data_IF_801384167597
#
_entry.id   IF_801384167597
#
_cell.length_a   1.000
_cell.length_b   1.000
_cell.length_c   1.000
_cell.angle_alpha   90.00
_cell.angle_beta   90.00
_cell.angle_gamma   90.00
#
_symmetry.space_group_name_H-M   'P 1'
#
loop_
_entity.id
_entity.type
_entity.pdbx_description
1 polymer ?
#
# COMPACT_ATOMS: atom_id res chain seq x y z
N UNK A 1 47.05 -17.12 21.16
CA UNK A 1 47.59 -16.63 19.60
C UNK A 1 46.98 -16.78 18.41
N UNK A 2 45.83 -15.83 17.95
CA UNK A 2 45.88 -15.15 16.95
C UNK A 2 46.58 -15.20 15.77
N UNK A 3 46.32 -15.48 14.85
CA UNK A 3 46.21 -14.72 13.51
C UNK A 3 45.42 -15.24 12.45
N UNK A 4 44.32 -14.83 11.86
CA UNK A 4 43.51 -13.38 11.04
C UNK A 4 44.55 -14.14 9.56
N UNK A 5 43.54 -14.55 8.67
CA UNK A 5 43.60 -14.08 7.38
C UNK A 5 42.40 -13.37 6.78
N UNK A 6 42.42 -11.76 6.48
CA UNK A 6 41.84 -11.35 5.44
C UNK A 6 41.89 -11.36 3.69
N UNK A 7 41.38 -11.62 3.26
CA UNK A 7 41.34 -11.42 1.93
C UNK A 7 40.12 -10.85 1.00
N UNK A 8 39.84 -9.97 0.86
CA UNK A 8 39.54 -8.85 -0.46
C UNK A 8 38.69 -9.22 -2.06
N UNK A 9 37.78 -8.99 -1.95
CA UNK A 9 36.90 -8.28 -3.30
C UNK A 9 37.14 -8.43 -4.41
N UNK A 10 36.37 -8.48 -4.96
CA UNK A 10 35.44 -7.95 -6.27
C UNK A 10 34.81 -8.91 -7.00
N UNK A 11 33.46 -8.45 -6.79
CA UNK A 11 32.48 -8.51 -7.66
C UNK A 11 31.40 -7.12 -7.37
N UNK A 12 31.61 -5.79 -7.89
CA UNK A 12 30.75 -4.76 -8.03
C UNK A 12 29.55 -5.29 -9.31
N UNK A 13 28.85 -5.83 -9.01
CA UNK A 13 27.41 -6.22 -10.10
C UNK A 13 26.87 -5.11 -9.65
N UNK A 14 26.83 -4.35 -10.55
CA UNK A 14 25.48 -3.24 -10.24
C UNK A 14 24.20 -3.33 -10.63
N UNK A 15 23.54 -3.27 -8.64
CA UNK A 15 22.03 -3.90 -8.70
C UNK A 15 20.97 -2.85 -9.81
N UNK A 16 20.38 -2.98 -10.14
CA UNK A 16 19.06 -2.11 -10.54
C UNK A 16 18.39 -1.94 -9.82
N UNK A 17 18.10 -0.35 -9.55
CA UNK A 17 17.70 -0.08 -8.42
C UNK A 17 16.36 -0.38 -7.74
N UNK A 18 16.44 -0.38 -6.53
CA UNK A 18 15.28 0.07 -5.44
C UNK A 18 14.66 -1.22 -4.86
N UNK A 19 15.33 -1.67 -4.19
CA UNK A 19 14.55 -2.71 -2.96
C UNK A 19 15.80 -2.55 -1.71
N UNK A 20 15.49 -1.92 -0.78
CA UNK A 20 16.29 -2.28 0.74
C UNK A 20 15.35 -3.15 1.30
N UNK A 21 16.23 -4.68 1.41
CA UNK A 21 15.67 -5.01 2.14
C UNK A 21 16.12 -4.91 3.90
N UNK A 22 15.29 -5.02 4.69
CA UNK A 22 15.19 -5.30 6.33
C UNK A 22 16.41 -5.27 7.14
N UNK A 23 16.69 -3.41 7.09
CA UNK A 23 18.26 -3.89 7.98
C UNK A 23 18.61 -3.73 9.18
N UNK A 24 18.28 -5.00 9.60
CA UNK A 24 19.53 -6.16 10.49
C UNK A 24 19.25 -6.03 12.26
N UNK A 25 18.75 -7.07 13.00
CA UNK A 25 19.53 -7.52 14.38
C UNK A 25 19.09 -9.48 14.06
N UNK A 26 20.40 -9.62 15.04
CA UNK A 26 21.53 -9.67 16.42
C UNK A 26 22.65 -9.97 16.01
N UNK A 27 23.28 -9.58 15.50
CA UNK A 27 25.29 -8.98 15.32
C UNK A 27 25.65 -8.12 14.83
N UNK A 28 24.61 -6.75 14.42
CA UNK A 28 25.02 -5.96 13.70
C UNK A 28 24.98 -4.78 14.64
N UNK A 29 24.89 -4.59 15.83
CA UNK A 29 24.50 -3.24 16.51
C UNK A 29 23.96 -2.46 16.35
N UNK A 30 23.05 -2.75 15.39
CA UNK A 30 22.14 -1.45 15.19
C UNK A 30 20.70 -2.08 15.92
N UNK A 31 19.99 -0.47 16.14
CA UNK A 31 18.80 -1.13 17.12
C UNK A 31 17.51 -1.75 16.32
N UNK A 32 16.67 -2.21 16.95
CA UNK A 32 15.17 -3.14 16.78
C UNK A 32 14.57 -2.06 15.83
N UNK A 33 13.70 -2.04 15.01
CA UNK A 33 12.80 -1.05 14.56
C UNK A 33 11.83 -0.95 15.72
N UNK A 34 11.63 0.62 16.21
CA UNK A 34 10.26 0.65 16.93
C UNK A 34 9.15 0.57 16.45
N UNK A 35 8.81 0.16 14.84
CA UNK A 35 7.64 -0.01 14.25
C UNK A 35 7.74 -1.25 13.83
N UNK A 36 6.46 -2.06 13.80
CA UNK A 36 6.24 -3.00 12.74
C UNK A 36 6.71 -2.94 11.22
N UNK A 37 7.73 -3.82 11.21
CA UNK A 37 7.61 -2.98 9.24
C UNK A 37 7.38 -4.09 8.55
N UNK A 38 7.11 -3.90 7.26
CA UNK A 38 7.23 -5.08 6.07
C UNK A 38 8.13 -4.35 4.82
N UNK A 39 9.35 -5.44 4.61
CA UNK A 39 10.02 -5.33 3.62
C UNK A 39 10.57 -6.57 2.52
N UNK A 40 11.01 -6.07 1.74
CA UNK A 40 11.38 -7.26 0.74
C UNK A 40 12.29 -8.15 1.23
N UNK A 41 12.33 -9.69 1.14
CA UNK A 41 13.37 -10.30 1.71
C UNK A 41 14.70 -10.03 0.59
N UNK A 42 15.79 -9.90 0.84
CA UNK A 42 16.95 -9.91 -0.02
C UNK A 42 17.59 -10.80 -0.59
N UNK A 43 17.26 -10.26 -2.17
CA UNK A 43 17.47 -11.82 -3.43
C UNK A 43 18.22 -12.67 -3.36
N UNK A 44 17.45 -14.36 -3.81
CA UNK A 44 17.95 -15.31 -4.35
C UNK A 44 16.78 -16.13 -4.77
N UNK A 45 16.52 -15.67 -6.20
CA UNK A 45 15.89 -17.10 -6.88
C UNK A 45 14.43 -17.61 -5.97
N UNK A 46 12.94 -17.71 -7.07
CA UNK A 46 11.96 -17.97 -7.07
C UNK A 46 10.56 -17.66 -5.81
N UNK A 47 11.53 -17.21 -4.35
CA UNK A 47 10.75 -17.06 -2.93
C UNK A 47 10.85 -15.36 -2.88
N UNK A 48 9.62 -15.08 -3.44
CA UNK A 48 9.00 -13.67 -3.68
C UNK A 48 8.17 -13.72 -2.00
N UNK A 49 8.79 -13.26 -1.13
CA UNK A 49 8.37 -12.94 -0.06
C UNK A 49 8.80 -12.06 1.01
N UNK A 50 8.09 -11.26 1.79
CA UNK A 50 8.63 -10.20 2.71
C UNK A 50 8.25 -10.70 4.39
N UNK A 51 9.57 -10.14 4.38
CA UNK A 51 9.84 -9.70 6.58
C UNK A 51 9.09 -8.63 7.04
N UNK A 52 8.69 -9.34 7.93
CA UNK A 52 7.47 -8.63 8.89
C UNK A 52 8.29 -8.03 10.40
N UNK A 53 9.01 -7.42 10.69
CA UNK A 53 10.23 -7.04 11.95
C UNK A 53 9.71 -6.57 12.99
N UNK A 54 9.60 -7.19 14.30
CA UNK A 54 8.83 -6.99 15.68
C UNK A 54 9.66 -5.61 16.39
N UNK A 55 9.61 -5.42 17.20
CA UNK A 55 10.35 -4.50 18.47
C UNK A 55 11.62 -5.35 18.87
N UNK A 56 10.92 -6.48 18.68
CA UNK A 56 12.22 -7.93 19.45
C UNK A 56 13.32 -8.61 18.60
N UNK A 57 12.98 -7.74 17.27
CA UNK A 57 13.80 -8.87 16.20
C UNK A 57 13.30 -9.68 15.20
N UNK A 58 12.07 -10.09 16.75
CA UNK A 58 11.48 -11.42 15.57
C UNK A 58 11.22 -10.84 14.08
N UNK A 59 11.63 -12.05 13.35
CA UNK A 59 11.17 -11.94 11.79
C UNK A 59 10.44 -12.95 10.92
N UNK A 60 9.30 -12.65 10.60
CA UNK A 60 8.29 -13.62 10.26
C UNK A 60 8.50 -13.32 8.69
N UNK A 61 8.85 -14.27 8.25
CA UNK A 61 8.94 -14.32 6.25
C UNK A 61 7.25 -14.88 6.62
N UNK A 62 7.02 -13.82 4.66
CA UNK A 62 5.14 -13.99 4.52
C UNK A 62 6.16 -14.50 3.31
N UNK A 63 5.46 -15.99 2.49
CA UNK A 63 5.74 -16.22 1.04
C UNK A 63 4.61 -15.53 0.37
N UNK A 64 4.69 -14.86 -0.88
CA UNK A 64 3.74 -14.78 -1.88
C UNK A 64 3.39 -16.40 -2.50
N UNK A 65 2.04 -16.15 -2.47
CA UNK A 65 1.04 -17.36 -3.28
C UNK A 65 0.66 -17.40 -4.83
N UNK A 66 0.30 -18.15 -4.92
CA UNK A 66 -0.02 -18.58 -6.62
C UNK A 66 -1.10 -17.12 -6.50
N UNK A 67 -1.84 -16.60 -7.60
CA UNK A 67 -3.15 -16.44 -7.69
C UNK A 67 -3.86 -17.06 -8.45
N UNK A 68 -5.50 -17.10 -8.05
CA UNK A 68 -6.68 -18.25 -9.20
C UNK A 68 -5.79 -18.05 -10.66
N UNK A 69 -5.44 -16.77 -11.24
CA UNK A 69 -4.48 -16.63 -12.19
C UNK A 69 -3.39 -17.08 -12.53
N UNK A 70 -3.12 -17.81 -13.62
CA UNK A 70 -2.07 -18.75 -13.80
C UNK A 70 -1.05 -17.18 -14.08
N UNK A 71 0.06 -17.36 -13.46
CA UNK A 71 1.27 -16.72 -13.43
C UNK A 71 1.10 -15.11 -12.95
N UNK A 72 0.01 -15.04 -12.01
CA UNK A 72 0.26 -13.97 -10.94
C UNK A 72 0.75 -14.53 -9.59
N UNK A 73 1.39 -13.66 -9.20
CA UNK A 73 1.31 -13.87 -7.71
C UNK A 73 0.97 -12.81 -6.45
N UNK A 74 0.62 -13.66 -5.21
CA UNK A 74 0.03 -12.39 -4.25
C UNK A 74 0.37 -12.92 -2.91
N UNK A 75 0.63 -11.23 -2.25
CA UNK A 75 1.04 -11.37 -1.25
C UNK A 75 0.14 -11.38 0.49
N UNK A 76 -0.17 -11.74 1.29
CA UNK A 76 -1.18 -11.64 2.36
C UNK A 76 -0.70 -11.11 3.54
N UNK A 77 -0.14 -10.33 3.70
CA UNK A 77 0.42 -9.52 5.16
C UNK A 77 -0.75 -8.96 5.98
N UNK A 78 -1.76 -9.70 5.81
CA UNK A 78 -2.78 -8.99 6.67
C UNK A 78 -3.18 -9.64 8.18
N UNK A 79 -3.45 -8.67 9.18
CA UNK A 79 -3.27 -9.35 10.58
C UNK A 79 -1.95 -8.91 11.47
N UNK A 80 -1.21 -8.65 11.08
CA UNK A 80 0.57 -8.59 11.52
C UNK A 80 0.67 -7.28 12.08
N UNK A 81 -0.14 -6.65 12.36
CA UNK A 81 0.10 -5.29 12.87
C UNK A 81 1.01 -4.32 12.56
N UNK A 82 1.60 -4.41 10.92
CA UNK A 82 2.37 -3.33 10.23
C UNK A 82 1.46 -2.28 10.29
N UNK A 83 2.72 -1.14 10.87
CA UNK A 83 2.77 0.18 11.04
C UNK A 83 4.06 0.92 9.61
N UNK A 84 4.77 0.36 8.99
CA UNK A 84 5.43 0.55 7.93
C UNK A 84 5.59 -0.24 6.85
N UNK A 85 5.22 0.25 5.67
CA UNK A 85 5.86 -0.68 4.40
C UNK A 85 6.49 0.15 3.92
N UNK A 86 8.02 -0.52 4.03
CA UNK A 86 9.00 0.03 3.34
C UNK A 86 9.36 -0.45 1.96
N UNK A 87 9.46 -1.76 1.65
CA UNK A 87 9.54 -1.96 0.54
C UNK A 87 8.62 -3.86 0.12
N UNK A 88 8.47 -4.15 -1.22
CA UNK A 88 7.79 -5.57 -0.96
C UNK A 88 8.01 -5.85 -2.22
N UNK A 89 8.48 -7.02 -2.50
CA UNK A 89 8.88 -7.71 -4.15
C UNK A 89 7.72 -7.50 -5.15
N UNK A 90 8.02 -7.41 -6.18
CA UNK A 90 7.33 -7.68 -7.76
C UNK A 90 6.06 -8.49 -7.46
N UNK A 91 4.64 -8.17 -7.33
CA UNK A 91 3.66 -9.36 -7.05
C UNK A 91 2.07 -8.00 -7.59
N UNK A 92 1.60 -9.60 -8.33
CA UNK A 92 0.12 -8.40 -9.09
C UNK A 92 -0.52 -7.82 -7.61
N UNK A 93 -0.80 -8.36 -6.32
CA UNK A 93 -1.79 -8.12 -5.35
C UNK A 93 -1.49 -8.09 -4.18
N UNK A 94 -1.42 -7.03 -3.42
CA UNK A 94 -0.39 -6.97 -2.28
C UNK A 94 -1.33 -6.61 -1.18
N UNK A 95 -1.93 -7.42 -0.18
CA UNK A 95 -3.26 -7.57 0.80
C UNK A 95 -2.47 -7.25 2.23
N UNK A 96 -3.43 -6.01 2.48
CA UNK A 96 -2.62 -5.06 3.95
C UNK A 96 -3.79 -5.13 4.73
N UNK A 97 -4.62 -5.97 4.93
CA UNK A 97 -5.67 -5.88 5.33
C UNK A 97 -5.89 -5.92 7.12
N UNK A 98 -6.15 -4.91 7.67
CA UNK A 98 -6.50 -4.70 9.36
C UNK A 98 -5.15 -4.87 10.05
N UNK A 99 -4.31 -3.88 9.54
CA UNK A 99 -3.40 -3.83 10.05
C UNK A 99 -3.19 -2.32 10.68
N UNK A 100 -1.73 -1.46 10.90
CA UNK A 100 -1.50 -0.62 11.52
C UNK A 100 -0.74 0.86 10.93
N UNK A 101 -1.02 0.70 9.60
CA UNK A 101 0.20 1.49 8.37
C UNK A 101 -0.35 2.35 8.85
N UNK A 102 0.79 3.78 8.80
CA UNK A 102 1.12 5.12 9.01
C UNK A 102 1.95 5.50 7.87
N UNK A 103 2.51 4.90 7.27
CA UNK A 103 3.83 4.98 6.05
C UNK A 103 3.74 3.98 5.06
N UNK A 104 3.13 4.18 4.29
CA UNK A 104 3.43 3.44 2.47
C UNK A 104 4.50 4.12 1.92
N UNK A 105 5.34 3.53 2.09
CA UNK A 105 6.78 4.07 0.91
C UNK A 105 6.83 3.21 -0.37
N UNK A 106 6.22 3.39 -1.34
CA UNK A 106 6.70 2.58 -2.47
C UNK A 106 8.06 2.52 -3.65
N UNK A 107 9.21 2.27 -2.96
CA UNK A 107 10.38 2.07 -3.57
C UNK A 107 10.48 1.23 -4.85
N UNK A 108 9.94 1.12 -5.57
CA UNK A 108 9.98 0.83 -7.14
C UNK A 108 9.85 -0.55 -7.86
N UNK A 109 8.72 -0.59 -7.12
CA UNK A 109 8.07 -2.01 -7.65
C UNK A 109 6.46 -2.65 -8.19
N UNK A 110 6.66 -3.09 -8.87
CA UNK A 110 5.05 -3.74 -9.99
C UNK A 110 4.21 -4.14 -9.30
N UNK A 111 3.00 -3.55 -8.71
CA UNK A 111 2.38 -4.02 -8.64
C UNK A 111 0.86 -3.68 -8.56
N UNK A 112 -0.38 -4.40 -8.99
CA UNK A 112 -1.54 -3.64 -9.53
C UNK A 112 -2.70 -3.46 -8.69
N UNK A 113 -2.41 -4.48 -7.68
CA UNK A 113 -3.78 -4.09 -6.45
C UNK A 113 -2.74 -3.60 -4.99
N UNK A 114 -3.58 -2.99 -4.53
CA UNK A 114 -3.22 -2.77 -2.89
C UNK A 114 -4.71 -2.70 -2.28
N UNK A 115 -4.85 -3.52 -1.01
CA UNK A 115 -5.26 -3.45 -0.32
C UNK A 115 -4.75 -3.04 0.86
N UNK A 116 -4.82 -1.58 2.04
CA UNK A 116 -4.96 -1.26 2.93
C UNK A 116 -6.34 -1.33 3.71
N UNK A 117 -7.31 -2.39 3.75
CA UNK A 117 -8.20 -1.85 4.39
C UNK A 117 -8.46 -1.99 5.97
N UNK A 118 -8.90 -1.14 6.89
CA UNK A 118 -9.03 -1.29 7.97
C UNK A 118 -7.66 -0.79 8.77
N UNK A 119 -7.35 -0.01 8.09
CA UNK A 119 -5.73 0.96 8.73
C UNK A 119 -5.76 1.90 9.66
N UNK A 120 -7.02 1.96 9.82
CA UNK A 120 -7.08 3.34 10.85
C UNK A 120 -6.33 4.56 10.36
N UNK A 121 -5.96 4.78 9.15
CA UNK A 121 -5.52 5.99 8.25
C UNK A 121 -6.65 7.22 8.79
N UNK A 122 -6.00 8.47 9.03
CA UNK A 122 -6.61 9.36 9.23
C UNK A 122 -6.87 10.29 7.77
N UNK A 123 -5.55 10.41 7.15
CA UNK A 123 -4.96 11.03 5.72
C UNK A 123 -4.53 10.60 5.41
N UNK A 124 -3.84 10.41 3.91
CA UNK A 124 -3.02 10.09 2.81
C UNK A 124 -1.92 10.86 2.85
N UNK A 125 -1.76 11.58 3.84
CA UNK A 125 -0.17 12.59 3.36
C UNK A 125 0.86 11.96 3.98
N UNK A 126 1.81 11.60 2.76
CA UNK A 126 3.27 10.96 3.47
C UNK A 126 2.95 9.78 3.01
N UNK A 127 2.11 8.92 2.21
CA UNK A 127 1.52 7.68 1.75
C UNK A 127 2.32 8.10 0.19
N UNK A 128 2.62 6.97 -0.35
CA UNK A 128 3.39 6.88 -1.52
C UNK A 128 3.06 5.64 -2.04
N UNK A 129 2.05 5.95 -2.93
CA UNK A 129 1.98 4.44 -3.57
C UNK A 129 2.40 4.48 -5.08
N UNK A 130 2.30 3.14 -5.59
CA UNK A 130 3.12 2.43 -6.52
C UNK A 130 2.21 3.10 -7.94
N UNK A 131 3.18 3.90 -8.89
CA UNK A 131 2.71 4.12 -10.14
C UNK A 131 1.97 3.09 -11.28
N UNK A 132 2.33 1.58 -10.59
CA UNK A 132 1.75 0.39 -11.28
C UNK A 132 0.19 0.37 -10.96
N UNK A 133 0.13 0.90 -9.72
CA UNK A 133 -1.40 0.54 -8.89
C UNK A 133 -2.31 1.07 -9.94
N UNK A 134 -3.09 -0.21 -9.95
CA UNK A 134 -4.33 0.25 -11.26
C UNK A 134 -5.52 0.47 -9.84
N UNK A 135 -5.79 -0.84 -8.85
CA UNK A 135 -6.78 -0.76 -8.08
C UNK A 135 -6.92 -0.63 -6.91
N UNK A 136 -6.76 0.10 -5.82
CA UNK A 136 -6.85 0.95 -4.49
C UNK A 136 -7.67 0.56 -3.92
N UNK A 137 -7.57 -0.13 -2.85
CA UNK A 137 -8.77 -0.48 -1.54
C UNK A 137 -8.55 0.22 -0.05
N UNK A 138 -9.27 1.37 0.02
CA UNK A 138 -8.93 2.19 1.49
C UNK A 138 -10.05 2.16 2.28
N UNK A 139 -10.92 1.28 2.30
CA UNK A 139 -12.02 1.04 2.80
C UNK A 139 -11.82 0.99 4.62
N UNK A 140 -12.81 1.09 4.91
CA UNK A 140 -13.05 1.31 6.96
C UNK A 140 -11.86 1.80 7.39
N UNK A 141 -11.58 2.68 7.12
CA UNK A 141 -10.25 3.93 7.61
C UNK A 141 -11.35 4.45 8.11
N UNK A 142 -10.74 6.13 8.56
CA UNK A 142 -10.64 7.16 9.20
C UNK A 142 -10.84 8.66 8.34
N UNK A 143 -10.80 8.39 7.01
CA UNK A 143 -10.33 9.32 6.07
C UNK A 143 -11.37 10.60 6.00
N UNK A 144 -11.01 11.81 6.12
CA UNK A 144 -11.97 13.03 6.54
C UNK A 144 -12.31 13.77 5.24
N UNK A 145 -11.22 14.21 5.11
CA UNK A 145 -10.73 15.62 3.46
C UNK A 145 -9.32 15.53 3.39
N UNK A 146 -9.40 14.57 2.40
CA UNK A 146 -7.10 14.15 2.20
C UNK A 146 -7.13 15.63 1.09
N UNK A 147 -5.97 16.37 1.36
CA UNK A 147 -5.36 17.23 0.69
C UNK A 147 -5.14 16.16 -0.54
N UNK A 148 -4.94 16.95 -1.92
CA UNK A 148 -4.18 16.87 -2.72
C UNK A 148 -3.61 15.29 -2.86
N UNK A 149 -4.46 14.65 -3.62
CA UNK A 149 -4.36 12.91 -3.12
C UNK A 149 -3.02 12.35 -4.03
N UNK A 150 -2.74 11.92 -3.05
CA UNK A 150 -1.42 11.07 -3.59
C UNK A 150 -1.80 9.17 -4.06
N UNK A 151 -2.69 9.63 -5.13
CA UNK A 151 -3.39 8.71 -5.81
C UNK A 151 -2.18 8.07 -6.97
N UNK A 152 -2.02 7.19 -7.10
CA UNK A 152 -1.43 6.63 -8.62
C UNK A 152 -2.12 6.92 -9.80
N UNK A 153 -0.87 7.92 -10.77
CA UNK A 153 -1.70 8.44 -11.80
C UNK A 153 -2.21 7.26 -12.79
N UNK A 154 -1.93 6.13 -12.65
CA UNK A 154 -2.33 4.68 -13.47
C UNK A 154 -3.79 4.32 -12.94
N UNK A 155 -4.36 4.38 -11.20
CA UNK A 155 -4.98 4.16 -10.87
C UNK A 155 -6.22 4.12 -11.61
N UNK A 156 -7.58 3.38 -11.84
CA UNK A 156 -8.61 3.06 -12.67
C UNK A 156 -9.69 2.31 -11.58
N UNK A 157 -9.43 2.00 -10.72
CA UNK A 157 -10.42 1.53 -9.40
C UNK A 157 -10.11 2.00 -8.12
N UNK A 158 -10.96 2.65 -7.15
CA UNK A 158 -10.78 3.54 -6.06
C UNK A 158 -11.88 2.90 -5.10
N UNK A 159 -11.61 2.26 -3.99
CA UNK A 159 -12.53 1.62 -2.78
C UNK A 159 -11.95 2.88 -1.66
N UNK A 160 -13.23 3.94 -1.16
CA UNK A 160 -13.40 4.67 -0.05
C UNK A 160 -14.39 4.82 0.58
N UNK A 161 -14.88 3.21 0.62
CA UNK A 161 -16.42 2.94 1.59
C UNK A 161 -16.04 2.88 2.77
N UNK A 162 -16.88 3.27 3.86
CA UNK A 162 -16.78 3.54 5.35
C UNK A 162 -16.11 4.13 5.59
N UNK A 163 -15.51 5.26 5.11
CA UNK A 163 -14.55 6.48 5.39
C UNK A 163 -15.48 7.05 6.16
N UNK A 164 -15.15 8.66 7.12
CA UNK A 164 -15.46 9.70 7.44
C UNK A 164 -15.27 10.71 6.38
N UNK A 165 -14.84 10.87 5.20
CA UNK A 165 -15.27 11.51 4.46
C UNK A 165 -16.55 12.86 4.29
N UNK A 166 -15.97 13.99 4.21
CA UNK A 166 -16.67 14.88 4.77
C UNK A 166 -17.55 15.87 3.14
N UNK A 167 -16.19 15.85 2.67
CA UNK A 167 -16.42 16.17 1.02
C UNK A 167 -14.97 15.93 -0.20
N UNK A 168 -16.02 15.94 -1.41
CA UNK A 168 -14.42 15.35 -2.45
C UNK A 168 -14.19 16.74 -2.93
N UNK A 169 -14.32 18.05 -2.91
CA UNK A 169 -14.15 19.20 -3.01
C UNK A 169 -12.18 19.01 -3.37
N UNK A 170 -11.73 18.63 -1.98
CA UNK A 170 -10.21 18.24 -2.43
C UNK A 170 -9.67 17.51 -2.84
N UNK A 171 -10.20 16.36 -3.56
CA UNK A 171 -9.87 14.92 -3.91
C UNK A 171 -9.38 15.81 -5.62
N UNK A 172 -8.36 15.14 -6.03
CA UNK A 172 -7.87 14.47 -6.94
C UNK A 172 -7.26 13.21 -7.76
N UNK A 173 -8.50 12.99 -8.56
CA UNK A 173 -8.68 11.90 -8.96
C UNK A 173 -7.59 11.47 -10.33
N UNK A 174 -7.32 10.24 -10.40
CA UNK A 174 -6.17 9.70 -11.66
C UNK A 174 -7.13 10.19 -12.87
N UNK A 175 -6.66 10.40 -13.92
CA UNK A 175 -7.25 10.68 -15.22
C UNK A 175 -7.84 9.09 -15.84
N UNK A 176 -7.16 8.57 -15.72
CA UNK A 176 -7.71 7.08 -15.43
C UNK A 176 -8.66 6.39 -15.05
N UNK A 177 -9.52 6.88 -13.65
CA UNK A 177 -10.04 6.43 -12.52
C UNK A 177 -11.40 6.61 -13.81
N UNK A 178 -11.86 4.70 -13.63
CA UNK A 178 -13.08 4.68 -14.04
C UNK A 178 -14.07 4.25 -13.41
N UNK A 179 -13.57 3.63 -11.71
CA UNK A 179 -14.53 3.03 -10.49
C UNK A 179 -14.64 3.81 -9.26
N UNK A 180 -15.22 4.33 -8.62
CA UNK A 180 -15.19 4.91 -7.42
C UNK A 180 -16.36 4.74 -6.28
N UNK A 181 -15.85 3.94 -5.29
CA UNK A 181 -16.79 3.50 -4.59
C UNK A 181 -16.56 4.22 -3.06
N UNK A 182 -17.91 4.88 -2.67
CA UNK A 182 -17.70 6.17 -2.23
C UNK A 182 -18.87 5.48 -0.66
N UNK A 183 -19.48 4.32 -0.77
CA UNK A 183 -20.50 4.14 0.01
C UNK A 183 -20.25 4.15 1.69
N UNK A 184 -20.88 4.17 2.31
CA UNK A 184 -20.90 4.61 4.20
C UNK A 184 -20.23 5.63 4.27
N UNK A 185 -19.73 6.42 3.42
CA UNK A 185 -19.36 7.87 4.27
C UNK A 185 -19.53 8.37 4.29
N UNK A 186 -20.71 8.86 6.06
CA UNK A 186 -22.01 9.37 6.26
C UNK A 186 -22.27 10.70 6.68
N UNK A 187 -21.09 11.53 6.76
CA UNK A 187 -20.53 12.59 6.68
C UNK A 187 -20.34 13.39 5.08
N UNK A 188 -20.25 12.63 4.28
CA UNK A 188 -20.44 13.05 2.65
C UNK A 188 -22.37 12.98 2.14
N UNK A 189 -22.53 14.52 2.39
CA UNK A 189 -23.75 14.96 2.58
C UNK A 189 -24.37 15.03 0.90
N UNK A 190 -23.19 16.53 0.09
CA UNK A 190 -23.53 16.47 -1.28
C UNK A 190 -22.22 16.20 -1.82
N UNK A 191 -21.79 16.29 -3.26
CA UNK A 191 -20.54 16.04 -4.21
C UNK A 191 -20.68 17.53 -5.05
N UNK A 192 -20.82 18.43 -4.27
CA UNK A 192 -20.69 19.68 -4.87
C UNK A 192 -19.27 20.06 -4.71
N UNK A 193 -18.25 20.85 -5.89
CA UNK A 193 -16.87 20.97 -5.74
C UNK A 193 -16.11 19.60 -6.15
N UNK A 194 -17.02 18.51 -6.51
CA UNK A 194 -15.96 17.00 -6.47
C UNK A 194 -16.12 17.87 -8.42
N UNK A 195 -14.78 17.39 -8.77
CA UNK A 195 -14.09 17.39 -10.08
C UNK A 195 -13.90 15.81 -10.19
N UNK A 196 -14.74 14.81 -10.92
CA UNK A 196 -14.23 13.73 -11.97
C UNK A 196 -13.69 13.88 -12.86
N UNK A 197 -13.14 12.89 -13.08
CA UNK A 197 -12.45 12.50 -14.75
C UNK A 197 -13.14 12.16 -15.95
N UNK A 198 -12.93 12.47 -16.88
CA UNK A 198 -14.02 12.15 -18.17
C UNK A 198 -14.11 10.64 -18.66
N UNK A 199 -12.98 9.72 -18.03
CA UNK A 199 -12.68 8.37 -17.97
C UNK A 199 -13.83 7.68 -16.71
N UNK A 200 -14.25 8.51 -15.80
CA UNK A 200 -15.57 7.75 -14.88
C UNK A 200 -16.97 7.35 -15.31
N UNK A 201 -17.02 6.26 -15.16
CA UNK A 201 -17.55 5.14 -15.91
C UNK A 201 -18.66 4.96 -14.72
N UNK A 202 -17.99 4.80 -13.22
CA UNK A 202 -18.97 4.18 -12.04
C UNK A 202 -19.06 5.05 -10.49
N UNK A 203 -19.71 5.55 -10.50
CA UNK A 203 -19.66 6.14 -9.04
C UNK A 203 -21.08 5.44 -8.14
N UNK A 204 -20.30 4.87 -7.16
CA UNK A 204 -21.02 4.42 -6.60
C UNK A 204 -21.13 4.66 -5.04
N UNK A 205 -22.07 5.33 -4.77
CA UNK A 205 -22.50 6.18 -3.52
C UNK A 205 -23.89 6.48 -3.18
N UNK A 206 -24.05 6.28 -1.63
CA UNK A 206 -25.36 6.15 -0.74
C UNK A 206 -24.98 7.44 -0.17
N UNK A 207 -25.53 8.68 -0.64
CA UNK A 207 -26.00 9.45 -0.19
C UNK A 207 -27.15 9.50 1.14
N UNK A 208 -27.15 9.70 2.30
CA UNK A 208 -28.31 10.14 2.87
C UNK A 208 -28.65 11.02 3.20
N UNK A 209 -29.27 11.60 1.57
CA UNK A 209 -30.19 12.33 1.72
C UNK A 209 -31.37 12.52 0.69
N UNK A 210 -32.76 12.19 1.54
CA UNK A 210 -34.07 11.78 0.49
C UNK A 210 -33.72 11.85 -1.31
N UNK A 211 -33.35 10.07 -1.48
CA UNK A 211 -33.42 10.08 -2.79
C UNK A 211 -33.02 10.40 -3.99
N UNK A 212 -31.15 10.92 -4.13
CA UNK A 212 -31.03 11.32 -5.30
C UNK A 212 -30.37 10.05 -6.09
N UNK A 213 -30.97 8.97 -6.74
CA UNK A 213 -29.94 8.23 -7.66
C UNK A 213 -29.65 9.32 -9.05
N UNK A 214 -28.38 9.42 -9.71
CA UNK A 214 -27.42 10.22 -10.24
C UNK A 214 -26.99 8.94 -10.90
N UNK A 215 -27.49 8.51 -12.28
CA UNK A 215 -27.01 7.64 -13.35
C UNK A 215 -26.49 8.78 -14.10
N UNK A 216 -25.77 9.10 -14.66
CA UNK A 216 -24.70 9.86 -15.51
C UNK A 216 -25.53 9.63 -16.70
#
# INVERSE_FOLDING_TARGET
>A
MWRRHWALITAISVLPGGLHAATTCPDSGIAPPSEITLAAAASGADDVAVLVKNSDCDEVTIDAIDSDTPGETRINASYVDIEVVESYPAVESLWLWNNKIKTFKAVGTSVIEVDITSNQLTSLDGLEFPSSCLELTLDLNKLTSTKASNFPGSLQKLYLRKNSIESLAKFRFSSKLQQLYINGNQQLTSLEGAVFPDSLQYLYVILFCGTLLLGM
#
